data_IF_954150988806
#
_entry.id   IF_954150988806
#
_cell.length_a   1.000
_cell.length_b   1.000
_cell.length_c   1.000
_cell.angle_alpha   90.00
_cell.angle_beta   90.00
_cell.angle_gamma   90.00
#
_symmetry.space_group_name_H-M   'P 1'
#
loop_
_entity.id
_entity.type
_entity.pdbx_description
1 polymer ?
#
# COMPACT_ATOMS: atom_id res chain seq x y z
N UNK A 1 8.72 4.80 6.96
CA UNK A 1 7.10 4.12 6.19
C UNK A 1 6.72 5.25 5.05
N UNK A 2 6.24 4.52 3.95
CA UNK A 2 5.62 5.62 2.93
C UNK A 2 4.36 5.69 3.50
N UNK A 3 4.50 6.97 4.20
CA UNK A 3 3.03 7.54 4.40
C UNK A 3 2.24 8.56 3.68
N UNK A 4 1.40 8.38 3.13
CA UNK A 4 0.64 9.30 2.26
C UNK A 4 0.37 10.12 3.21
N UNK A 5 0.55 11.69 2.82
CA UNK A 5 0.24 13.06 3.88
C UNK A 5 0.07 14.25 2.62
N UNK A 6 -0.98 14.53 3.25
CA UNK A 6 -1.56 15.96 2.37
C UNK A 6 -0.77 17.18 2.71
N UNK A 7 -0.16 17.48 2.04
CA UNK A 7 1.40 18.54 2.28
C UNK A 7 1.06 20.04 1.78
N UNK A 8 0.89 21.02 2.04
CA UNK A 8 0.99 22.37 2.13
C UNK A 8 2.53 22.86 0.75
N UNK A 9 2.34 23.07 -0.33
CA UNK A 9 3.17 23.78 -1.42
C UNK A 9 3.63 25.07 -0.81
N UNK A 10 5.08 25.15 -0.03
CA UNK A 10 5.65 26.42 0.44
C UNK A 10 6.23 27.13 -0.99
N UNK A 11 7.25 26.62 -1.61
CA UNK A 11 8.25 27.00 -2.17
C UNK A 11 8.11 25.70 -3.34
N UNK A 12 8.61 25.77 -4.97
CA UNK A 12 9.01 25.47 -6.43
C UNK A 12 10.18 25.68 -6.54
N UNK A 13 11.10 24.71 -6.29
CA UNK A 13 12.42 24.32 -7.44
C UNK A 13 12.06 23.79 -8.60
N UNK A 14 11.94 24.49 -9.66
CA UNK A 14 11.67 24.25 -11.26
C UNK A 14 12.61 23.20 -11.42
N UNK A 15 13.46 23.78 -11.67
CA UNK A 15 15.56 23.01 -12.01
C UNK A 15 15.64 21.56 -11.45
N UNK A 16 15.32 21.44 -10.34
CA UNK A 16 15.44 20.49 -9.46
C UNK A 16 14.13 19.34 -9.58
N UNK A 17 12.77 19.66 -10.11
CA UNK A 17 11.97 19.40 -10.19
C UNK A 17 11.38 18.68 -8.65
N UNK A 18 11.62 19.72 -7.52
CA UNK A 18 11.18 19.55 -6.16
C UNK A 18 10.40 20.88 -5.87
N UNK A 19 9.55 19.97 -4.36
CA UNK A 19 8.75 21.30 -3.84
C UNK A 19 9.20 21.36 -2.64
N UNK A 20 9.37 22.47 -1.42
CA UNK A 20 9.23 22.39 -0.06
C UNK A 20 7.93 22.58 0.21
N UNK A 21 7.05 21.73 1.09
CA UNK A 21 6.14 21.47 1.60
C UNK A 21 6.03 21.17 3.25
N UNK A 22 5.18 21.21 3.78
CA UNK A 22 4.61 21.70 5.22
C UNK A 22 3.79 20.47 5.17
N UNK A 23 3.26 19.51 6.44
CA UNK A 23 2.37 18.96 6.53
C UNK A 23 2.98 19.02 8.70
N UNK A 24 1.81 19.73 9.38
CA UNK A 24 1.46 19.63 10.73
C UNK A 24 2.92 20.03 11.36
N UNK A 25 3.74 21.46 10.55
CA UNK A 25 4.65 22.31 11.02
C UNK A 25 6.25 21.16 11.00
N UNK A 26 5.97 20.53 10.22
CA UNK A 26 6.66 19.99 9.57
C UNK A 26 7.16 20.18 8.17
N UNK A 27 8.70 20.70 7.96
CA UNK A 27 8.82 21.07 6.58
C UNK A 27 10.20 20.08 6.00
N UNK A 28 9.58 19.53 4.92
CA UNK A 28 10.47 18.90 3.80
C UNK A 28 10.48 18.81 2.07
N UNK A 29 11.31 18.42 1.76
CA UNK A 29 11.53 18.36 0.39
C UNK A 29 10.84 17.20 -0.84
N UNK A 30 10.42 17.22 -1.61
CA UNK A 30 9.35 16.13 -2.07
C UNK A 30 9.92 16.50 -3.90
N UNK A 31 9.89 15.15 -4.68
CA UNK A 31 9.66 15.48 -6.17
C UNK A 31 8.32 15.92 -6.53
N UNK A 32 8.28 16.63 -7.51
CA UNK A 32 6.80 16.87 -8.12
C UNK A 32 6.87 16.49 -9.79
N UNK A 33 7.78 15.36 -10.43
CA UNK A 33 7.78 15.55 -11.35
C UNK A 33 6.65 14.72 -12.51
N UNK A 34 5.99 13.80 -10.84
CA UNK A 34 4.47 12.96 -10.94
C UNK A 34 3.75 13.87 -11.24
N UNK A 35 3.55 15.56 -11.37
CA UNK A 35 2.56 16.44 -11.46
C UNK A 35 2.96 17.16 -12.63
N UNK A 36 1.93 17.44 -12.99
CA UNK A 36 1.61 19.02 -14.80
C UNK A 36 1.81 19.90 -14.01
N UNK A 37 1.66 20.30 -13.01
CA UNK A 37 1.88 21.75 -12.41
C UNK A 37 1.84 22.15 -11.10
N UNK A 38 2.62 22.78 -10.51
CA UNK A 38 2.73 22.95 -8.85
C UNK A 38 3.13 24.35 -9.06
N UNK A 39 2.21 24.74 -7.61
CA UNK A 39 2.50 26.15 -7.74
C UNK A 39 2.63 26.19 -5.81
N UNK A 40 3.43 27.62 -5.20
CA UNK A 40 3.18 27.46 -3.71
C UNK A 40 1.74 28.07 -3.31
N UNK A 41 1.19 27.69 -2.14
CA UNK A 41 0.21 27.75 -1.75
C UNK A 41 -1.27 26.37 -2.32
N UNK A 42 -0.78 25.93 -3.41
CA UNK A 42 -1.35 24.26 -3.45
C UNK A 42 -1.11 23.41 -2.54
N UNK A 43 -1.85 22.15 -2.50
CA UNK A 43 -1.91 20.95 -1.65
C UNK A 43 -1.34 19.47 -2.44
N UNK A 44 -0.86 19.08 -1.87
CA UNK A 44 -0.09 18.03 -3.17
C UNK A 44 -0.51 16.75 -1.82
N UNK A 45 -0.53 15.63 -2.57
CA UNK A 45 -0.44 14.43 -1.80
C UNK A 45 0.83 13.71 -2.07
N UNK A 46 1.40 13.53 -0.92
CA UNK A 46 3.32 12.76 -0.84
C UNK A 46 3.02 11.86 -0.90
N UNK A 47 3.83 10.87 -0.96
CA UNK A 47 4.07 9.65 -1.38
C UNK A 47 5.44 8.79 -1.36
N UNK A 48 6.02 8.24 -0.66
CA UNK A 48 7.54 7.77 -0.79
C UNK A 48 8.43 9.15 -1.40
N UNK A 49 8.23 9.83 -0.23
CA UNK A 49 9.23 11.39 -1.25
C UNK A 49 8.72 11.95 -2.28
N UNK A 50 7.38 11.64 -3.06
CA UNK A 50 6.73 12.38 -4.32
C UNK A 50 5.80 12.80 -3.86
N UNK A 51 5.51 14.08 -4.76
CA UNK A 51 4.02 14.39 -4.35
C UNK A 51 3.26 13.57 -5.83
N UNK A 52 2.55 12.85 -5.12
CA UNK A 52 1.72 12.07 -6.50
C UNK A 52 0.10 12.99 -7.31
N UNK A 53 -0.17 13.51 -6.47
CA UNK A 53 -1.76 14.01 -6.53
C UNK A 53 -1.69 15.50 -6.13
N UNK A 54 -2.22 16.66 -6.75
CA UNK A 54 -2.17 17.61 -6.48
C UNK A 54 -4.07 17.88 -5.95
N UNK A 55 -3.90 18.36 -4.52
CA UNK A 55 -5.61 18.22 -3.50
C UNK A 55 -6.52 19.32 -4.47
N UNK A 56 -7.24 18.14 -5.09
CA UNK A 56 -8.94 19.70 -5.26
C UNK A 56 -9.80 19.57 -4.60
N UNK A 57 -9.68 21.46 -3.84
CA UNK A 57 -11.06 21.25 -2.73
C UNK A 57 -12.29 21.35 -3.21
N UNK A 58 -12.41 21.42 -4.47
CA UNK A 58 -13.66 21.46 -5.47
C UNK A 58 -14.54 20.05 -5.65
N UNK A 59 -13.25 19.08 -5.90
CA UNK A 59 -13.88 17.56 -6.22
C UNK A 59 -14.14 17.43 -4.52
N UNK A 60 -13.33 17.28 -3.50
CA UNK A 60 -13.51 16.95 -2.34
C UNK A 60 -14.95 17.23 -2.01
N UNK A 61 -15.81 18.32 -2.60
CA UNK A 61 -17.11 18.23 -1.97
C UNK A 61 -18.19 17.89 -2.66
N UNK A 62 -18.01 17.21 -3.84
CA UNK A 62 -18.83 16.07 -4.23
C UNK A 62 -18.76 14.55 -4.30
N UNK A 63 -17.85 14.14 -3.69
CA UNK A 63 -18.04 12.93 -2.88
C UNK A 63 -18.56 13.24 -1.64
N UNK A 64 -19.32 14.28 -1.10
CA UNK A 64 -20.54 14.74 -0.15
C UNK A 64 -21.53 14.44 -0.63
N UNK A 65 -21.34 14.47 -2.16
CA UNK A 65 -23.07 14.79 -2.86
C UNK A 65 -23.66 13.48 -2.52
N UNK A 66 -22.82 12.04 -2.62
CA UNK A 66 -23.89 10.67 -2.52
C UNK A 66 -24.52 10.31 -0.86
N UNK A 67 -23.63 11.50 -0.11
CA UNK A 67 -23.94 11.48 1.66
C UNK A 67 -25.02 12.70 1.84
N UNK A 68 -25.07 13.48 0.91
CA UNK A 68 -26.02 14.60 1.16
C UNK A 68 -27.65 13.71 0.32
N UNK A 69 -27.20 13.16 -0.64
CA UNK A 69 -28.14 12.01 -1.43
C UNK A 69 -28.57 10.94 -0.04
N UNK A 70 -27.74 10.64 0.45
CA UNK A 70 -28.53 9.18 1.57
C UNK A 70 -28.67 9.70 2.90
N UNK A 71 -28.26 10.82 3.12
CA UNK A 71 -28.42 11.30 4.72
C UNK A 71 -28.87 13.01 4.66
N UNK A 72 -29.43 13.07 3.91
CA UNK A 72 -30.29 14.34 3.23
C UNK A 72 -29.47 15.57 4.35
N UNK A 73 -27.97 16.01 4.41
CA UNK A 73 -27.37 16.75 5.40
C UNK A 73 -25.91 17.15 4.20
N UNK A 74 -26.01 18.87 4.37
CA UNK A 74 -24.61 18.83 3.92
C UNK A 74 -23.77 18.76 4.86
N UNK A 75 -22.10 18.60 4.25
CA UNK A 75 -21.03 18.45 5.49
C UNK A 75 -19.68 19.15 4.63
N UNK A 76 -18.77 19.80 5.81
CA UNK A 76 -18.04 20.34 5.56
C UNK A 76 -16.11 19.50 5.71
N UNK A 77 -15.22 19.50 4.85
CA UNK A 77 -13.96 19.31 4.92
C UNK A 77 -13.48 19.10 6.36
N UNK A 78 -13.96 20.17 7.34
CA UNK A 78 -12.94 19.84 8.67
C UNK A 78 -14.11 19.02 9.38
N UNK A 79 -15.00 18.35 9.18
CA UNK A 79 -15.93 17.42 9.75
C UNK A 79 -15.58 16.27 9.69
N UNK A 80 -14.61 15.75 9.01
CA UNK A 80 -13.77 13.85 8.52
C UNK A 80 -13.08 13.72 9.89
N UNK A 81 -12.86 14.29 10.84
CA UNK A 81 -12.16 14.23 12.29
C UNK A 81 -12.99 14.59 13.34
N UNK A 82 -14.11 15.56 13.00
CA UNK A 82 -15.08 15.61 14.17
C UNK A 82 -15.60 14.08 15.23
N UNK A 83 -15.50 13.93 16.55
CA UNK A 83 -15.88 12.55 17.23
C UNK A 83 -17.30 11.97 17.51
N UNK A 84 -17.65 13.98 17.41
CA UNK A 84 -19.82 13.86 18.01
C UNK A 84 -20.04 13.47 16.67
N UNK A 85 -19.58 14.02 15.31
CA UNK A 85 -20.20 13.76 14.15
C UNK A 85 -19.96 12.24 13.61
N UNK A 86 -18.85 11.94 13.58
CA UNK A 86 -18.71 10.09 13.65
C UNK A 86 -19.34 9.26 14.40
N UNK A 87 -20.28 10.06 15.57
CA UNK A 87 -21.13 9.14 16.66
C UNK A 87 -22.15 9.35 16.25
N UNK A 88 -22.46 10.62 15.49
CA UNK A 88 -23.91 10.76 15.34
C UNK A 88 -24.22 9.70 13.90
N UNK A 89 -22.86 9.89 13.23
CA UNK A 89 -23.13 8.98 11.78
C UNK A 89 -23.31 7.69 11.79
N UNK A 90 -22.47 6.69 12.87
CA UNK A 90 -22.21 5.93 13.14
C UNK A 90 -23.89 4.92 13.93
N UNK A 91 -24.44 6.04 14.37
CA UNK A 91 -26.09 5.39 14.98
C UNK A 91 -26.94 5.41 13.93
N UNK A 92 -26.78 6.46 12.83
CA UNK A 92 -27.98 6.39 11.57
C UNK A 92 -26.95 5.12 11.27
N UNK A 93 -26.11 4.74 10.92
CA UNK A 93 -25.86 3.65 10.16
C UNK A 93 -25.61 2.38 10.72
N UNK A 94 -25.92 1.93 11.87
CA UNK A 94 -25.80 0.59 12.82
C UNK A 94 -27.45 -0.15 12.16
N UNK A 95 -28.64 0.88 12.02
CA UNK A 95 -29.43 -0.02 11.96
C UNK A 95 -29.33 -1.18 10.47
N UNK A 96 -28.97 -0.18 8.88
CA UNK A 96 -28.70 -0.60 7.87
C UNK A 96 -27.34 -2.24 8.05
N UNK A 97 -26.30 -1.94 8.76
CA UNK A 97 -25.62 -3.10 9.56
C UNK A 97 -26.38 -4.38 9.72
N UNK A 98 -27.15 -3.93 10.69
CA UNK A 98 -27.81 -4.74 11.53
C UNK A 98 -29.08 -5.78 10.68
N UNK A 99 -29.77 -5.49 9.58
CA UNK A 99 -30.70 -5.08 8.76
C UNK A 99 -29.81 -6.37 7.39
N UNK A 100 -28.70 -5.40 6.87
CA UNK A 100 -28.39 -6.38 6.29
C UNK A 100 -27.46 -7.91 6.74
N UNK A 101 -26.91 -7.96 7.78
CA UNK A 101 -26.67 -8.97 8.92
C UNK A 101 -27.61 -10.19 8.82
N UNK A 102 -28.80 -9.32 9.48
CA UNK A 102 -30.16 -10.40 9.96
C UNK A 102 -30.46 -11.03 8.78
N UNK A 103 -30.43 -10.47 7.02
CA UNK A 103 -31.01 -10.72 6.18
C UNK A 103 -29.67 -11.58 5.35
N UNK A 104 -28.75 -11.79 5.71
CA UNK A 104 -27.45 -12.89 5.11
C UNK A 104 -27.24 -13.87 6.07
N UNK A 105 -28.32 -14.15 7.62
CA UNK A 105 -28.31 -14.69 8.57
C UNK A 105 -26.41 -14.61 9.06
N UNK A 106 -25.98 -14.31 8.68
CA UNK A 106 -24.49 -13.98 9.13
C UNK A 106 -23.69 -12.93 8.95
N UNK A 107 -22.70 -12.49 10.04
CA UNK A 107 -21.86 -11.13 9.26
C UNK A 107 -21.42 -10.88 8.48
N UNK A 108 -21.61 -9.79 7.38
CA UNK A 108 -20.82 -9.05 6.88
C UNK A 108 -19.51 -9.70 6.61
N UNK A 109 -18.99 -9.81 5.05
CA UNK A 109 -17.49 -10.06 5.62
C UNK A 109 -17.30 -9.00 4.38
N UNK A 110 -16.67 -7.71 5.02
CA UNK A 110 -15.54 -7.10 3.61
C UNK A 110 -14.19 -7.50 3.95
N UNK A 111 -13.26 -7.20 2.68
CA UNK A 111 -12.11 -6.95 2.68
C UNK A 111 -11.23 -5.90 2.69
N UNK A 112 -10.69 -5.10 3.27
CA UNK A 112 -9.68 -4.06 3.12
C UNK A 112 -8.62 -4.67 2.30
N UNK A 113 -7.98 -4.10 1.27
CA UNK A 113 -6.68 -4.40 0.52
C UNK A 113 -5.69 -3.17 0.89
N UNK A 114 -5.77 -2.88 1.81
CA UNK A 114 -4.65 -1.65 2.27
C UNK A 114 -4.47 -1.86 3.61
N UNK A 115 -2.83 -1.39 4.15
CA UNK A 115 -2.32 -1.72 4.85
C UNK A 115 -2.59 -0.58 5.72
N UNK A 116 -2.36 0.67 5.46
CA UNK A 116 -2.68 1.91 6.00
C UNK A 116 -4.20 1.90 6.30
N UNK A 117 -5.41 1.17 5.55
CA UNK A 117 -6.89 0.97 6.02
C UNK A 117 -6.75 -0.13 6.96
N UNK A 118 -5.76 -1.37 7.39
CA UNK A 118 -5.85 -1.70 8.55
C UNK A 118 -5.53 -1.21 9.87
N UNK A 119 -4.71 -0.41 9.92
CA UNK A 119 -3.97 0.42 10.97
C UNK A 119 -4.67 1.67 11.59
N UNK A 120 -5.49 2.24 10.39
CA UNK A 120 -6.74 3.56 10.53
C UNK A 120 -8.05 2.54 11.41
N UNK A 121 -8.14 1.67 10.63
CA UNK A 121 -9.63 1.20 11.60
C UNK A 121 -8.75 0.59 13.04
N UNK A 122 -7.94 0.10 12.82
CA UNK A 122 -7.75 -0.48 14.37
C UNK A 122 -7.43 0.65 15.52
N UNK A 123 -6.50 1.68 15.09
CA UNK A 123 -5.92 2.74 15.74
C UNK A 123 -7.22 3.54 16.30
N UNK A 124 -8.27 4.01 14.91
CA UNK A 124 -9.66 4.74 15.47
C UNK A 124 -10.37 4.00 16.35
N UNK A 125 -10.58 2.90 16.77
CA UNK A 125 -11.18 1.47 17.02
C UNK A 125 -12.84 1.52 16.50
N UNK A 126 -12.64 1.52 14.92
CA UNK A 126 -13.39 1.36 14.11
C UNK A 126 -14.26 0.05 13.66
N UNK A 127 -12.86 -0.87 14.15
CA UNK A 127 -13.00 -2.46 13.37
C UNK A 127 -13.45 -3.38 14.95
N UNK A 128 -13.72 -2.50 16.21
CA UNK A 128 -14.40 -2.93 17.01
C UNK A 128 -15.21 -2.54 17.21
N UNK A 129 -15.94 -1.25 16.68
CA UNK A 129 -17.45 -1.16 16.80
C UNK A 129 -18.30 -2.07 15.38
N UNK A 130 -17.74 -2.09 14.54
CA UNK A 130 -18.13 -2.91 13.54
C UNK A 130 -18.07 -4.44 13.67
N UNK A 131 -17.09 -4.80 14.90
CA UNK A 131 -17.09 -6.50 15.06
C UNK A 131 -18.57 -7.22 15.10
N UNK A 132 -19.85 -6.70 15.94
CA UNK A 132 -21.00 -7.00 15.91
C UNK A 132 -21.73 -7.73 14.99
N UNK A 133 -21.22 -6.89 13.66
CA UNK A 133 -22.32 -6.56 12.64
C UNK A 133 -21.51 -7.07 11.09
N UNK A 134 -19.99 -7.24 11.40
CA UNK A 134 -19.47 -7.01 9.97
C UNK A 134 -17.86 -7.72 10.40
N UNK A 135 -17.64 -8.65 9.69
CA UNK A 135 -16.48 -9.14 10.16
C UNK A 135 -15.34 -8.60 8.74
N UNK A 136 -14.26 -7.04 9.51
CA UNK A 136 -13.47 -6.88 8.43
C UNK A 136 -12.51 -7.65 8.48
N UNK A 137 -12.18 -7.99 7.30
CA UNK A 137 -11.13 -8.84 7.00
C UNK A 137 -10.14 -8.36 6.33
N UNK A 138 -8.74 -8.19 6.83
CA UNK A 138 -7.23 -7.56 6.28
C UNK A 138 -6.99 -8.60 4.81
N UNK A 139 -7.01 -8.06 3.69
CA UNK A 139 -6.66 -8.92 2.44
C UNK A 139 -4.67 -8.82 2.43
N UNK A 140 -4.67 -8.60 0.97
CA UNK A 140 -3.18 -8.27 0.47
C UNK A 140 -2.71 -7.35 0.19
N UNK A 141 -2.92 -6.30 1.40
CA UNK A 141 -2.72 -4.83 1.38
C UNK A 141 -0.97 -4.00 1.67
N UNK A 142 0.15 -5.00 2.14
CA UNK A 142 1.05 -4.72 2.34
C UNK A 142 2.33 -5.14 1.74
N UNK A 143 2.34 -4.53 0.62
CA UNK A 143 3.47 -5.12 -0.53
C UNK A 143 5.10 -6.24 -0.01
N UNK A 144 5.24 -5.33 1.68
CA UNK A 144 6.25 -6.40 1.95
C UNK A 144 5.93 -7.24 2.24
N UNK A 145 4.32 -7.57 2.58
CA UNK A 145 3.70 -8.93 3.55
C UNK A 145 3.66 -9.73 2.18
N UNK A 146 3.31 -9.45 1.13
CA UNK A 146 2.77 -10.05 -0.01
C UNK A 146 4.43 -10.67 -1.33
N UNK A 147 5.38 -10.17 -0.68
CA UNK A 147 6.64 -10.14 -1.40
C UNK A 147 7.47 -11.90 -1.13
N UNK A 148 7.69 -12.58 -2.10
CA UNK A 148 7.71 -13.87 -2.03
C UNK A 148 8.80 -14.19 -1.01
N UNK A 149 9.20 -15.18 -0.60
CA UNK A 149 10.66 -15.42 0.18
C UNK A 149 11.89 -15.24 -0.88
N UNK A 150 11.68 -16.06 -1.73
CA UNK A 150 12.73 -16.18 -3.14
C UNK A 150 13.38 -14.73 -3.34
N UNK A 151 12.42 -13.90 -3.04
CA UNK A 151 12.59 -12.11 -3.36
C UNK A 151 13.70 -11.61 -2.47
N UNK A 152 13.18 -12.32 -1.20
CA UNK A 152 13.65 -11.36 -0.13
C UNK A 152 14.84 -11.85 0.35
N UNK A 153 15.40 -13.12 0.01
CA UNK A 153 16.49 -14.08 -0.30
C UNK A 153 17.06 -13.64 -1.11
N UNK A 154 16.73 -13.07 -2.24
CA UNK A 154 17.92 -12.77 -3.59
C UNK A 154 17.76 -11.41 -3.03
N UNK A 155 17.07 -10.26 -2.73
CA UNK A 155 17.68 -9.11 -1.94
C UNK A 155 18.69 -9.19 -1.00
N UNK A 156 18.72 -10.31 0.03
CA UNK A 156 19.51 -10.54 0.82
C UNK A 156 20.74 -10.95 -0.06
N UNK A 157 20.46 -11.98 -1.25
CA UNK A 157 22.09 -12.35 -1.48
C UNK A 157 22.68 -11.34 -1.82
N UNK A 158 22.12 -10.13 -2.09
CA UNK A 158 22.92 -8.92 -2.96
C UNK A 158 24.15 -8.12 -2.16
N UNK A 159 23.65 -8.51 -0.88
CA UNK A 159 24.25 -7.93 0.54
C UNK A 159 25.97 -8.48 0.55
N UNK A 160 26.16 -10.20 -0.60
CA UNK A 160 27.41 -10.33 -0.61
C UNK A 160 28.34 -9.89 -1.90
N UNK A 161 27.15 -8.54 -2.78
CA UNK A 161 28.50 -8.35 -3.69
C UNK A 161 29.47 -7.83 -3.00
N UNK A 162 30.55 -7.47 -3.61
CA UNK A 162 31.62 -6.88 -3.39
C UNK A 162 31.36 -5.38 -4.05
N UNK A 163 32.23 -4.60 -3.28
CA UNK A 163 31.96 -2.68 -2.95
C UNK A 163 30.58 -2.54 -3.56
N UNK A 164 29.06 -3.34 -2.76
CA UNK A 164 27.83 -2.89 -3.30
C UNK A 164 27.56 -1.76 -2.05
N UNK A 165 26.63 -0.97 -2.90
CA UNK A 165 25.58 -0.28 -1.77
C UNK A 165 23.96 -0.66 -2.19
N UNK A 166 23.31 -1.39 -0.99
CA UNK A 166 22.24 -1.88 -0.94
C UNK A 166 21.76 -0.49 -0.85
N UNK A 167 20.50 -0.23 -1.33
CA UNK A 167 19.50 0.95 -0.81
C UNK A 167 17.95 0.46 -0.41
N UNK A 168 16.95 0.77 0.41
CA UNK A 168 16.34 -0.21 0.70
C UNK A 168 14.84 1.12 1.16
N UNK A 169 13.73 0.53 1.00
CA UNK A 169 12.74 1.34 2.29
C UNK A 169 12.81 0.56 3.73
N UNK A 170 12.64 1.41 4.83
CA UNK A 170 13.06 1.13 5.75
C UNK A 170 12.01 -0.23 6.55
N UNK A 171 11.20 -0.52 5.83
CA UNK A 171 10.46 -1.75 6.00
C UNK A 171 10.65 -2.88 6.12
N UNK A 172 11.66 -3.05 5.09
CA UNK A 172 12.03 -3.89 4.64
C UNK A 172 13.43 -4.39 5.01
N UNK A 173 13.81 -3.81 6.14
CA UNK A 173 15.09 -3.74 6.97
C UNK A 173 15.26 -4.99 7.41
N UNK A 174 13.84 -5.57 8.84
CA UNK A 174 13.94 -6.41 9.27
C UNK A 174 12.95 -7.61 9.05
N UNK A 175 12.68 -7.47 7.28
CA UNK A 175 12.34 -8.98 6.68
C UNK A 175 12.83 -10.16 6.79
N UNK A 176 12.54 -11.25 7.67
CA UNK A 176 13.45 -12.21 7.63
C UNK A 176 13.53 -13.20 6.26
N UNK A 177 15.07 -13.09 5.89
CA UNK A 177 14.74 -14.04 4.86
C UNK A 177 15.30 -15.93 5.33
N UNK A 178 15.52 -16.76 4.70
CA UNK A 178 16.05 -18.29 5.42
C UNK A 178 17.43 -17.98 6.09
N UNK A 179 18.04 -17.22 6.05
CA UNK A 179 19.29 -17.37 6.94
C UNK A 179 19.79 -15.88 7.70
N UNK A 180 19.33 -15.13 6.84
CA UNK A 180 19.45 -13.55 7.85
C UNK A 180 18.39 -12.69 7.59
N UNK A 181 18.61 -11.14 7.44
CA UNK A 181 18.28 -10.30 7.23
C UNK A 181 18.51 -9.32 6.86
N UNK A 182 18.35 -7.78 6.34
CA UNK A 182 19.08 -7.06 5.72
C UNK A 182 19.55 -6.23 7.07
N UNK A 183 18.75 -5.76 7.97
CA UNK A 183 19.78 -5.34 9.17
C UNK A 183 20.82 -6.39 10.26
N UNK A 184 20.47 -7.35 9.73
CA UNK A 184 21.85 -8.26 10.30
C UNK A 184 22.68 -8.41 9.36
N UNK A 185 22.64 -8.03 7.83
CA UNK A 185 23.77 -8.14 7.26
C UNK A 185 24.27 -6.57 7.04
N UNK A 186 23.71 -5.54 7.39
CA UNK A 186 24.00 -4.26 7.33
C UNK A 186 25.32 -4.51 8.85
N UNK A 187 24.64 -4.82 9.94
CA UNK A 187 25.48 -5.23 11.52
C UNK A 187 27.16 -6.05 10.79
N UNK A 188 26.74 -7.11 10.12
CA UNK A 188 27.68 -7.82 9.49
C UNK A 188 29.07 -6.63 8.40
N UNK A 189 28.31 -5.40 8.34
CA UNK A 189 29.95 -4.41 7.57
C UNK A 189 29.04 -4.41 6.44
N UNK A 190 27.94 -4.89 5.78
CA UNK A 190 27.50 -4.38 4.28
C UNK A 190 27.08 -2.95 4.72
N UNK A 191 27.44 -2.18 3.35
CA UNK A 191 26.84 -0.55 3.26
C UNK A 191 25.17 -0.70 2.21
N UNK A 192 24.23 -0.48 3.68
CA UNK A 192 22.86 -0.72 3.49
C UNK A 192 22.27 0.64 3.70
N UNK A 193 22.26 1.47 2.54
CA UNK A 193 21.58 2.47 3.22
C UNK A 193 20.01 2.69 3.55
N UNK A 194 18.89 3.54 4.37
CA UNK A 194 17.46 3.38 4.38
C UNK A 194 17.02 4.35 3.52
N UNK A 195 16.17 4.37 2.56
CA UNK A 195 15.72 5.64 1.65
C UNK A 195 14.38 6.29 2.24
N UNK A 196 14.27 7.60 2.13
CA UNK A 196 13.30 8.37 1.89
C UNK A 196 12.57 8.24 0.45
N UNK A 197 13.15 8.52 -0.32
CA UNK A 197 12.74 8.16 -2.19
C UNK A 197 13.64 7.53 -2.83
N UNK A 198 12.95 7.24 -4.12
CA UNK A 198 14.06 6.37 -4.91
C UNK A 198 15.45 7.15 -5.61
N UNK A 199 14.88 8.65 -5.66
CA UNK A 199 15.94 9.49 -5.85
C UNK A 199 17.42 9.34 -4.90
N UNK A 200 17.13 9.09 -3.97
CA UNK A 200 18.22 8.96 -2.82
C UNK A 200 19.66 7.88 -3.40
N UNK A 201 19.43 7.14 -4.25
CA UNK A 201 19.79 6.39 -4.33
C UNK A 201 20.58 6.38 -5.63
N UNK A 202 19.87 7.45 -6.35
CA UNK A 202 20.62 7.82 -8.18
C UNK A 202 22.03 9.07 -7.25
N UNK A 203 21.27 10.15 -6.30
CA UNK A 203 22.73 10.44 -5.63
C UNK A 203 23.50 9.24 -4.95
N UNK A 204 23.39 8.67 -4.47
CA UNK A 204 23.92 7.76 -3.83
C UNK A 204 25.11 7.51 -5.45
N UNK A 205 24.72 6.89 -6.19
CA UNK A 205 25.10 6.17 -7.53
C UNK A 205 26.21 7.55 -8.06
N UNK A 206 25.72 8.39 -8.06
CA UNK A 206 26.69 10.05 -8.53
C UNK A 206 27.62 9.96 -7.45
N UNK A 207 27.48 9.78 -6.10
CA UNK A 207 28.46 10.01 -5.10
C UNK A 207 29.72 9.25 -5.07
N UNK A 208 29.57 7.81 -5.23
CA UNK A 208 30.22 6.49 -5.17
C UNK A 208 30.22 5.85 -6.62
N UNK A 209 31.12 6.82 -7.60
CA UNK A 209 30.88 6.10 -8.88
C UNK A 209 31.91 4.47 -9.51
N UNK A 210 32.22 4.58 -8.20
CA UNK A 210 33.27 3.11 -8.49
C UNK A 210 32.37 1.83 -7.40
N UNK A 211 31.22 2.06 -6.89
CA UNK A 211 30.51 1.41 -6.36
C UNK A 211 29.24 0.35 -7.10
N UNK A 212 28.89 -0.37 -6.70
CA UNK A 212 27.41 -0.91 -7.25
C UNK A 212 26.02 -0.19 -6.21
N UNK A 213 25.29 0.75 -6.58
CA UNK A 213 24.45 1.17 -5.90
C UNK A 213 23.11 0.05 -6.43
N UNK A 214 22.20 -0.62 -5.43
CA UNK A 214 20.96 -1.14 -6.10
C UNK A 214 20.05 -0.69 -5.33
N UNK A 215 18.52 -0.21 -6.07
CA UNK A 215 17.65 -0.12 -4.93
C UNK A 215 16.81 -1.58 -5.13
N UNK A 216 16.30 -1.97 -3.90
CA UNK A 216 15.61 -2.90 -3.98
C UNK A 216 14.20 -2.16 -3.52
N UNK A 217 13.74 -2.12 -4.71
CA UNK A 217 12.02 -2.04 -5.03
C UNK A 217 11.12 -2.50 -4.82
N UNK A 218 10.55 -2.37 -3.22
CA UNK A 218 9.31 -3.36 -3.13
C UNK A 218 7.99 -2.27 -3.32
N UNK A 219 6.71 -2.59 -3.43
CA UNK A 219 6.20 -1.81 -3.59
C UNK A 219 4.99 -1.92 -4.82
N UNK A 220 3.73 -1.56 -4.77
CA UNK A 220 2.55 -1.35 -5.10
C UNK A 220 2.56 -0.38 -6.24
N UNK A 221 1.02 0.36 -7.01
CA UNK A 221 1.08 1.04 -8.07
C UNK A 221 1.68 2.38 -7.24
N UNK A 222 1.89 2.56 -6.39
CA UNK A 222 1.78 4.08 -5.35
C UNK A 222 3.45 4.13 -4.85
N UNK A 223 4.43 3.23 -5.39
CA UNK A 223 6.26 3.52 -5.85
C UNK A 223 6.22 3.19 -6.96
N UNK A 224 5.81 2.89 -7.78
CA UNK A 224 6.50 2.18 -9.04
C UNK A 224 6.68 3.35 -9.36
N UNK A 225 6.38 4.86 -9.56
CA UNK A 225 6.50 5.86 -10.47
C UNK A 225 7.53 6.68 -10.04
N UNK A 226 7.89 6.59 -8.54
CA UNK A 226 9.47 6.92 -8.16
C UNK A 226 10.26 6.02 -8.62
N UNK A 227 10.56 4.46 -8.81
CA UNK A 227 11.30 4.21 -9.24
C UNK A 227 11.09 4.04 -10.47
N UNK A 228 10.54 4.21 -11.50
CA UNK A 228 10.82 4.41 -13.06
C UNK A 228 11.18 6.46 -13.14
N UNK A 229 10.59 7.02 -12.14
CA UNK A 229 11.74 7.76 -12.67
C UNK A 229 13.17 7.96 -12.03
N UNK A 230 13.63 7.22 -11.58
CA UNK A 230 15.22 6.89 -11.11
C UNK A 230 15.46 6.21 -12.52
N UNK A 231 14.96 5.04 -12.83
CA UNK A 231 15.44 4.48 -14.09
C UNK A 231 15.57 5.48 -15.64
N UNK A 232 14.95 6.76 -15.68
CA UNK A 232 14.55 7.63 -16.43
C UNK A 232 16.28 8.29 -16.15
N UNK A 233 16.31 8.48 -14.65
CA UNK A 233 17.28 9.81 -14.45
C UNK A 233 18.49 8.95 -14.79
N UNK A 234 18.92 7.89 -14.27
CA UNK A 234 20.06 6.66 -14.61
C UNK A 234 20.19 6.87 -15.95
N UNK A 235 19.19 7.28 -16.66
CA UNK A 235 19.92 6.61 -18.08
C UNK A 235 20.16 7.93 -18.62
N UNK A 236 19.53 9.32 -18.32
CA UNK A 236 19.62 10.34 -18.81
C UNK A 236 21.39 11.07 -18.55
N UNK A 237 21.40 10.81 -16.85
CA UNK A 237 22.55 11.06 -16.43
C UNK A 237 23.22 9.93 -16.67
N UNK A 238 23.67 8.82 -17.22
CA UNK A 238 24.68 8.07 -17.75
C UNK A 238 24.98 7.16 -16.43
N UNK A 239 24.52 6.65 -15.67
CA UNK A 239 24.57 6.32 -14.08
C UNK A 239 25.04 4.46 -14.52
N UNK A 240 26.13 4.15 -15.10
CA UNK A 240 26.33 3.00 -15.63
C UNK A 240 26.57 1.95 -13.92
N UNK A 241 26.76 2.58 -12.92
CA UNK A 241 26.65 1.70 -11.10
C UNK A 241 25.28 1.90 -10.50
N UNK A 242 24.37 1.96 -11.26
CA UNK A 242 23.15 2.15 -10.81
C UNK A 242 22.17 1.18 -11.43
N UNK A 243 21.30 -0.03 -10.14
CA UNK A 243 20.51 -1.10 -10.21
C UNK A 243 19.61 -0.80 -9.84
N UNK A 244 18.38 -2.09 -10.49
CA UNK A 244 16.99 -2.10 -9.33
C UNK A 244 16.40 -3.28 -9.43
N UNK A 245 16.13 -3.59 -8.38
CA UNK A 245 15.80 -4.98 -8.40
C UNK A 245 14.17 -4.90 -8.29
N UNK A 246 13.72 -4.99 -8.89
CA UNK A 246 11.91 -4.71 -9.29
C UNK A 246 10.86 -6.06 -8.48
N UNK A 247 10.76 -5.83 -7.21
CA UNK A 247 9.65 -6.56 -6.86
C UNK A 247 8.44 -6.01 -6.36
N UNK A 248 8.24 -5.02 -7.39
CA UNK A 248 6.87 -4.53 -7.47
C UNK A 248 5.83 -5.30 -7.97
N UNK A 249 4.70 -4.90 -7.25
CA UNK A 249 3.71 -5.85 -7.60
C UNK A 249 2.09 -5.26 -7.44
N UNK A 250 1.19 -5.44 -8.57
CA UNK A 250 -0.16 -5.04 -8.73
C UNK A 250 -1.44 -5.51 -7.70
N UNK A 251 -1.78 -4.67 -7.41
CA UNK A 251 -2.91 -4.85 -6.54
C UNK A 251 -4.49 -5.54 -7.44
N UNK A 252 -5.26 -4.77 -7.87
CA UNK A 252 -5.90 -5.29 -8.91
C UNK A 252 -5.83 -7.09 -9.45
N UNK A 253 -5.05 -7.82 -9.90
CA UNK A 253 -4.98 -9.14 -10.28
C UNK A 253 -4.75 -9.92 -8.67
N UNK A 254 -4.62 -9.59 -7.71
CA UNK A 254 -4.27 -10.21 -6.31
C UNK A 254 -6.07 -10.07 -6.46
N UNK A 255 -6.94 -9.54 -6.08
CA UNK A 255 -7.98 -9.06 -6.04
C UNK A 255 -8.94 -10.05 -6.72
N UNK A 256 -8.52 -10.35 -8.00
CA UNK A 256 -8.64 -11.42 -8.73
C UNK A 256 -8.97 -12.51 -8.63
N UNK A 257 -7.68 -13.11 -7.93
CA UNK A 257 -7.56 -14.10 -7.58
C UNK A 257 -7.50 -14.42 -6.16
N UNK A 258 -8.56 -13.54 -5.33
CA UNK A 258 -9.33 -13.80 -4.30
C UNK A 258 -10.40 -14.47 -4.13
N UNK A 259 -11.09 -13.54 -5.95
CA UNK A 259 -12.51 -13.86 -6.15
C UNK A 259 -12.37 -15.14 -6.49
N UNK A 260 -11.44 -15.75 -7.24
CA UNK A 260 -11.32 -17.16 -7.86
C UNK A 260 -11.13 -18.22 -6.57
N UNK A 261 -10.79 -18.11 -5.62
CA UNK A 261 -10.32 -18.68 -4.38
C UNK A 261 -12.05 -19.31 -4.15
N UNK A 262 -12.40 -20.72 -4.10
CA UNK A 262 -13.51 -20.88 -3.51
C UNK A 262 -14.24 -21.11 -2.18
N UNK A 263 -12.96 -21.79 -1.04
CA UNK A 263 -13.10 -20.77 -0.20
C UNK A 263 -13.32 -19.89 0.73
N UNK A 264 -13.59 -18.77 -0.04
CA UNK A 264 -13.16 -17.58 0.10
C UNK A 264 -14.57 -16.98 -0.02
N UNK A 265 -15.77 -16.42 1.52
CA UNK A 265 -16.86 -15.84 1.80
C UNK A 265 -16.83 -14.68 1.29
N UNK A 266 -16.21 -13.51 0.40
CA UNK A 266 -16.15 -12.33 0.79
C UNK A 266 -17.38 -11.56 0.17
N UNK A 267 -18.28 -10.56 0.79
CA UNK A 267 -19.43 -9.70 0.41
C UNK A 267 -19.00 -8.12 -0.39
N UNK A 268 -17.32 -8.41 -0.45
CA UNK A 268 -17.02 -6.60 -1.08
C UNK A 268 -15.39 -6.35 -0.21
N UNK A 269 -15.06 -5.10 -1.30
CA UNK A 269 -14.26 -5.05 -0.85
C UNK A 269 -13.94 -3.33 -0.45
N UNK A 270 -13.30 -2.95 0.23
CA UNK A 270 -12.83 -1.50 0.56
C UNK A 270 -11.18 -1.62 0.34
N UNK A 271 -11.55 -0.76 -0.94
CA UNK A 271 -10.32 -0.34 -2.16
C UNK A 271 -8.94 0.36 -1.44
N UNK A 272 -7.69 0.77 -1.92
CA UNK A 272 -6.85 1.17 -1.66
C UNK A 272 -6.98 2.64 -2.17
N UNK A 273 -7.20 3.86 -1.43
CA UNK A 273 -7.21 4.85 -1.80
C UNK A 273 -6.27 5.57 -2.71
N UNK A 274 -4.68 5.48 -2.38
CA UNK A 274 -3.18 5.75 -2.65
C UNK A 274 -3.19 4.97 -3.99
N UNK A 275 -3.08 3.57 -4.05
CA UNK A 275 -3.38 3.04 -5.03
C UNK A 275 -4.21 3.48 -6.63
N UNK A 276 -5.34 3.76 -6.02
CA UNK A 276 -6.52 4.41 -6.68
C UNK A 276 -6.25 6.26 -7.15
N UNK A 277 -5.49 6.45 -6.22
CA UNK A 277 -4.97 7.69 -6.83
C UNK A 277 -3.81 7.49 -8.16
N UNK A 278 -3.39 6.40 -8.42
CA UNK A 278 -2.40 6.17 -9.42
C UNK A 278 -3.13 5.56 -10.25
N UNK A 279 -3.75 5.01 -10.46
CA UNK A 279 -4.59 3.98 -10.98
C UNK A 279 -6.19 3.98 -11.67
N UNK A 280 -6.43 5.26 -10.89
CA UNK A 280 -7.77 6.09 -10.79
C UNK A 280 -9.18 4.94 -10.57
N UNK A 281 -10.60 5.32 -10.38
CA UNK A 281 -11.47 4.43 -10.78
C UNK A 281 -11.11 3.24 -11.34
N UNK A 282 -11.01 3.74 -12.81
CA UNK A 282 -11.54 3.11 -14.02
C UNK A 282 -10.20 1.82 -13.70
N UNK A 283 -8.76 1.98 -12.94
CA UNK A 283 -8.27 0.54 -12.72
C UNK A 283 -9.30 -0.43 -12.32
N UNK A 284 -10.11 -0.30 -11.25
CA UNK A 284 -10.98 -1.02 -10.77
C UNK A 284 -12.54 -1.44 -11.42
N UNK A 285 -12.79 -0.93 -12.18
CA UNK A 285 -13.64 -1.09 -13.07
C UNK A 285 -14.07 -3.14 -13.48
N UNK A 286 -13.27 -3.77 -13.84
CA UNK A 286 -13.64 -4.60 -14.11
C UNK A 286 -14.10 -5.82 -12.09
N UNK A 287 -14.27 -4.99 -11.52
CA UNK A 287 -15.02 -5.58 -10.28
C UNK A 287 -16.43 -5.37 -10.45
N UNK A 288 -16.92 -4.05 -10.68
CA UNK A 288 -18.10 -3.36 -11.27
C UNK A 288 -18.60 -4.40 -12.91
N UNK A 289 -17.90 -4.96 -13.20
CA UNK A 289 -18.15 -5.80 -14.33
C UNK A 289 -18.66 -6.80 -13.81
N UNK A 290 -17.85 -7.46 -13.22
CA UNK A 290 -18.12 -8.80 -12.31
C UNK A 290 -18.90 -9.07 -11.63
N UNK A 291 -19.89 -7.50 -11.39
CA UNK A 291 -21.03 -7.65 -10.05
C UNK A 291 -20.36 -7.82 -8.87
N UNK A 292 -18.95 -7.22 -8.96
CA UNK A 292 -18.51 -7.21 -6.96
C UNK A 292 -18.54 -5.88 -6.41
N UNK A 293 -19.33 -5.78 -5.22
CA UNK A 293 -19.50 -4.54 -4.67
C UNK A 293 -17.80 -4.10 -4.12
N UNK A 294 -17.76 -3.16 -3.97
CA UNK A 294 -16.57 -2.46 -4.07
C UNK A 294 -16.45 -0.94 -3.95
N UNK A 295 -15.85 -0.18 -2.72
CA UNK A 295 -15.10 1.30 -2.69
C UNK A 295 -14.40 1.46 -2.51
N UNK A 296 -13.85 2.62 -2.82
CA UNK A 296 -12.65 3.22 -3.13
C UNK A 296 -12.91 4.46 -1.72
N UNK A 297 -11.97 4.17 -0.86
CA UNK A 297 -12.57 4.93 0.46
C UNK A 297 -10.72 5.74 0.52
N UNK A 298 -10.63 6.89 1.55
CA UNK A 298 -9.92 7.49 2.18
C UNK A 298 -9.41 6.79 3.37
N UNK A 299 -8.43 7.40 4.90
CA UNK A 299 -8.25 6.76 5.76
C UNK A 299 -8.73 7.59 6.87
N UNK A 300 -9.47 8.41 6.70
CA UNK A 300 -10.01 9.11 8.39
C UNK A 300 -11.33 8.49 8.63
N UNK A 301 -11.13 8.40 9.83
CA UNK A 301 -12.56 7.64 10.54
C UNK A 301 -14.06 7.54 9.75
N UNK A 302 -14.57 8.60 9.65
CA UNK A 302 -15.87 9.08 8.50
C UNK A 302 -15.25 8.35 7.28
N UNK A 303 -14.37 8.56 6.16
CA UNK A 303 -14.01 8.22 5.21
C UNK A 303 -14.33 6.77 4.90
N UNK A 304 -13.77 6.12 5.71
CA UNK A 304 -13.91 4.53 6.73
C UNK A 304 -15.36 3.59 6.83
N UNK A 305 -15.87 4.52 7.80
CA UNK A 305 -17.53 4.64 7.99
C UNK A 305 -18.17 4.32 6.93
N UNK A 306 -18.39 5.53 6.49
CA UNK A 306 -18.43 5.61 5.00
C UNK A 306 -18.88 4.77 4.37
N UNK A 307 -17.36 4.10 3.53
CA UNK A 307 -17.45 3.19 2.81
C UNK A 307 -17.90 1.70 3.09
N UNK A 308 -17.54 1.28 4.43
CA UNK A 308 -18.16 0.48 5.15
C UNK A 308 -20.07 1.05 4.82
N UNK A 309 -20.40 1.17 4.89
CA UNK A 309 -22.17 1.95 4.77
C UNK A 309 -22.58 1.63 3.29
N UNK A 310 -21.85 2.58 2.25
CA UNK A 310 -21.80 2.51 0.68
C UNK A 310 -22.00 0.90 0.58
N UNK A 311 -20.80 0.02 0.79
CA UNK A 311 -20.66 -1.26 0.87
C UNK A 311 -22.18 -2.22 1.33
N UNK A 312 -22.31 -1.84 2.58
CA UNK A 312 -23.85 -2.44 3.23
C UNK A 312 -25.10 -2.33 2.28
N UNK A 313 -24.89 -1.35 1.41
CA UNK A 313 -25.98 -0.39 0.97
C UNK A 313 -26.09 -1.02 -0.47
N UNK A 314 -24.35 -1.05 -1.39
CA UNK A 314 -24.81 -2.04 -2.24
C UNK A 314 -25.09 -3.13 -2.46
N UNK A 315 -24.92 -4.29 -1.13
CA UNK A 315 -25.08 -5.49 -1.15
C UNK A 315 -26.71 -5.63 -1.06
N UNK A 316 -27.84 -4.51 -0.76
CA UNK A 316 -28.96 -4.88 -1.28
C UNK A 316 -29.36 -4.55 -2.90
N UNK A 317 -28.48 -4.33 -3.85
CA UNK A 317 -29.25 -3.79 -5.06
C UNK A 317 -28.48 -5.15 -6.18
N UNK A 318 -28.94 -4.89 -7.51
CA UNK A 318 -29.01 -6.45 -8.11
C UNK A 318 -27.82 -5.89 -9.25
N UNK A 319 -27.40 -4.60 -9.12
CA UNK A 319 -26.51 -4.11 -10.20
C UNK A 319 -25.48 -3.47 -9.50
N UNK A 320 -24.42 -3.66 -8.55
CA UNK A 320 -23.50 -2.93 -8.06
C UNK A 320 -22.98 -2.13 -9.15
N UNK A 321 -22.27 -1.10 -8.06
CA UNK A 321 -21.79 0.15 -8.62
C UNK A 321 -20.24 0.03 -8.13
N UNK A 322 -19.16 0.24 -8.42
CA UNK A 322 -18.04 0.85 -8.09
C UNK A 322 -17.96 2.23 -7.65
N UNK A 323 -18.11 2.59 -5.78
CA UNK A 323 -18.33 4.05 -5.64
C UNK A 323 -16.60 4.58 -5.30
N UNK A 324 -16.42 5.95 -6.05
CA UNK A 324 -15.41 6.61 -5.42
C UNK A 324 -15.93 7.63 -4.13
N UNK A 325 -15.17 7.16 -2.87
CA UNK A 325 -15.76 8.14 -1.82
C UNK A 325 -14.61 8.92 -1.14
N UNK A 326 -13.48 9.02 -2.12
CA UNK A 326 -12.26 9.62 -2.18
C UNK A 326 -11.86 10.54 -3.48
N UNK A 327 -12.65 11.01 -3.68
CA UNK A 327 -12.82 11.86 -4.72
C UNK A 327 -11.83 12.95 -4.82
N UNK A 328 -11.60 14.00 -3.82
CA UNK A 328 -10.31 14.78 -3.12
C UNK A 328 -8.82 14.47 -3.49
N UNK A 329 -9.22 13.56 -4.21
CA UNK A 329 -7.65 12.53 -4.32
C UNK A 329 -7.81 11.96 -5.93
N UNK A 330 -9.28 10.53 -5.95
CA UNK A 330 -9.29 9.67 -6.62
C UNK A 330 -9.74 10.63 -7.83
N UNK A 331 -8.72 10.71 -9.18
CA UNK A 331 -9.40 11.15 -10.58
C UNK A 331 -9.97 9.33 -10.92
N UNK A 332 -10.79 10.19 -12.04
CA UNK A 332 -11.56 8.77 -13.10
C UNK A 332 -10.28 7.72 -13.34
N UNK A 333 -9.76 8.73 -14.20
CA UNK A 333 -8.63 8.15 -15.18
C UNK A 333 -6.63 7.74 -14.28
N UNK A 334 -7.08 8.48 -13.09
CA UNK A 334 -5.89 8.40 -12.20
C UNK A 334 -5.11 9.59 -12.78
N UNK A 335 -3.65 9.14 -11.73
CA UNK A 335 -2.83 10.00 -12.69
C UNK A 335 -2.00 9.57 -13.54
N UNK A 336 -2.55 10.13 -14.45
CA UNK A 336 -1.83 10.13 -15.82
C UNK A 336 -0.39 9.72 -16.48
N UNK A 337 0.57 10.94 -15.36
CA UNK A 337 1.61 11.51 -15.74
C UNK A 337 2.33 9.69 -15.20
N UNK A 338 2.01 9.77 -13.70
CA UNK A 338 2.46 8.76 -13.11
C UNK A 338 2.55 7.05 -13.74
N UNK A 339 1.14 7.10 -14.01
CA UNK A 339 1.02 5.91 -15.64
C UNK A 339 1.74 6.32 -16.90
N UNK A 340 2.19 6.99 -17.44
CA UNK A 340 3.07 7.13 -18.43
C UNK A 340 4.22 6.90 -18.30
N UNK A 341 4.64 7.50 -17.14
CA UNK A 341 6.41 7.35 -16.79
C UNK A 341 6.28 5.12 -16.08
N UNK A 342 4.94 4.95 -15.71
CA UNK A 342 5.38 3.67 -15.36
C UNK A 342 5.47 2.66 -16.64
N UNK A 343 4.63 2.73 -17.38
CA UNK A 343 4.58 1.67 -18.83
C UNK A 343 5.30 2.28 -19.63
N UNK A 344 6.47 3.53 -19.45
CA UNK A 344 7.24 3.84 -19.96
C UNK A 344 8.53 3.02 -19.92
N UNK A 345 8.83 2.72 -18.69
CA UNK A 345 9.61 1.81 -17.71
C UNK A 345 9.60 0.18 -17.82
N UNK A 346 8.03 -0.18 -17.42
CA UNK A 346 8.29 -1.39 -16.89
C UNK A 346 6.61 -2.26 -17.85
N UNK A 347 6.64 -3.26 -18.06
CA UNK A 347 5.59 -4.18 -18.57
C UNK A 347 5.27 -4.93 -17.40
N UNK A 348 4.06 -5.70 -17.79
CA UNK A 348 3.60 -6.74 -16.47
C UNK A 348 4.53 -8.14 -16.84
N UNK A 349 4.08 -8.38 -15.76
CA UNK A 349 4.95 -9.72 -15.37
C UNK A 349 4.32 -11.03 -14.31
N UNK A 350 4.25 -11.87 -14.34
CA UNK A 350 3.69 -12.86 -13.36
C UNK A 350 4.41 -13.19 -11.81
N UNK A 351 4.92 -12.75 -11.18
CA UNK A 351 5.72 -13.18 -10.02
C UNK A 351 5.47 -13.66 -9.00
N UNK A 352 6.21 -14.32 -8.00
CA UNK A 352 5.66 -15.06 -7.11
C UNK A 352 4.84 -14.66 -6.06
N UNK A 353 3.94 -14.38 -5.61
CA UNK A 353 3.53 -13.85 -4.60
C UNK A 353 3.39 -14.78 -3.22
N UNK A 354 3.86 -14.27 -1.90
CA UNK A 354 3.42 -14.98 -0.68
C UNK A 354 1.99 -15.34 -0.34
N UNK A 355 2.01 -16.73 -0.39
CA UNK A 355 0.44 -17.32 -0.28
C UNK A 355 -0.25 -17.25 -1.51
N UNK A 356 0.31 -16.69 -2.46
CA UNK A 356 -1.06 -17.26 -3.52
C UNK A 356 0.58 -17.75 -4.88
N UNK A 357 1.46 -17.79 -5.05
CA UNK A 357 1.98 -18.34 -5.61
C UNK A 357 2.56 -17.69 -6.82
N UNK A 358 2.51 -18.40 -7.94
CA UNK A 358 2.80 -17.15 -9.10
C UNK A 358 1.21 -16.69 -9.79
N UNK A 359 1.60 -15.46 -9.28
CA UNK A 359 -0.14 -14.79 -10.59
C UNK A 359 0.11 -13.70 -11.14
N UNK A 360 -0.35 -14.57 -12.27
CA UNK A 360 -0.66 -13.71 -14.21
C UNK A 360 -0.58 -12.18 -13.63
N UNK A 361 0.23 -11.51 -14.58
CA UNK A 361 -0.08 -10.00 -14.69
C UNK A 361 0.19 -9.13 -13.70
N UNK A 362 0.67 -9.44 -12.58
CA UNK A 362 0.83 -8.87 -10.84
C UNK A 362 1.72 -8.57 -10.48
N UNK A 363 2.71 -8.40 -11.47
CA UNK A 363 4.01 -7.29 -10.87
C UNK A 363 4.80 -6.27 -12.02
N UNK A 364 5.61 -6.32 -11.61
CA UNK A 364 6.27 -5.03 -13.13
C UNK A 364 8.22 -5.68 -13.19
N UNK A 365 7.84 -5.80 -14.27
CA UNK A 365 9.41 -6.26 -14.70
C UNK A 365 9.63 -5.03 -15.43
N UNK A 366 11.12 -4.66 -15.45
CA UNK A 366 12.04 -3.78 -16.39
C UNK A 366 11.96 -3.93 -17.74
N UNK A 367 11.24 -2.99 -18.46
CA UNK A 367 11.67 -2.84 -19.75
C UNK A 367 12.84 -3.15 -20.43
N UNK A 368 12.92 -3.89 -21.36
CA UNK A 368 14.46 -4.12 -22.71
C UNK A 368 15.26 -2.89 -22.58
N UNK A 369 14.47 -1.57 -22.38
CA UNK A 369 15.21 0.07 -22.88
C UNK A 369 16.16 0.51 -21.66
N UNK A 370 15.84 -0.47 -20.69
CA UNK A 370 15.79 0.07 -19.30
C UNK A 370 16.80 -1.15 -18.82
N UNK A 371 17.22 -2.21 -19.16
CA UNK A 371 17.65 -3.68 -19.06
C UNK A 371 18.73 -3.30 -18.01
N UNK A 372 19.96 -2.14 -18.63
CA UNK A 372 21.05 -1.61 -18.66
C UNK A 372 21.12 -1.92 -16.72
N UNK A 373 20.20 -0.98 -16.50
CA UNK A 373 19.59 -0.94 -14.81
C UNK A 373 18.89 -2.24 -14.43
N UNK A 374 18.80 -3.25 -14.93
CA UNK A 374 18.22 -4.14 -13.93
C UNK A 374 19.11 -4.99 -13.28
N UNK A 375 19.20 -5.20 -12.30
CA UNK A 375 19.94 -5.99 -10.72
C UNK A 375 19.03 -7.48 -11.33
N UNK A 376 18.53 -8.05 -11.79
CA UNK A 376 18.19 -9.46 -11.68
C UNK A 376 18.79 -9.89 -13.39
N UNK A 377 19.16 -9.15 -14.15
CA UNK A 377 19.52 -9.49 -15.31
C UNK A 377 21.19 -9.46 -15.08
N UNK A 378 21.93 -8.18 -14.66
CA UNK A 378 23.13 -8.10 -14.37
C UNK A 378 23.86 -8.22 -13.11
N UNK A 379 23.37 -8.30 -12.32
CA UNK A 379 23.95 -8.58 -11.07
C UNK A 379 24.07 -10.02 -10.77
N UNK A 380 24.91 -11.35 -10.90
CA UNK A 380 24.47 -12.59 -10.83
C UNK A 380 24.80 -12.68 -9.32
N UNK A 381 24.48 -13.66 -8.73
CA UNK A 381 24.40 -14.18 -7.62
C UNK A 381 23.46 -15.56 -7.43
N UNK A 382 24.91 -15.94 -6.52
CA UNK A 382 24.21 -18.08 -6.06
C UNK A 382 23.02 -17.74 -5.93
N UNK A 383 22.09 -18.37 -6.55
CA UNK A 383 20.68 -18.96 -6.62
C UNK A 383 20.36 -19.03 -4.89
N UNK A 384 19.93 -18.14 -3.79
CA UNK A 384 19.18 -18.99 -2.35
C UNK A 384 18.54 -19.75 -2.37
N UNK A 385 19.44 -20.91 -1.26
CA UNK A 385 17.89 -21.84 -1.17
C UNK A 385 17.06 -21.09 -0.05
N UNK A 386 15.67 -21.13 -0.52
CA UNK A 386 14.56 -20.81 -0.20
C UNK A 386 14.01 -21.85 1.37
N UNK A 387 13.95 -20.68 2.49
CA UNK A 387 13.27 -21.63 3.39
C UNK A 387 12.19 -21.10 3.66
N UNK A 388 11.00 -21.63 3.93
CA UNK A 388 9.47 -20.89 4.69
C UNK A 388 9.68 -21.07 5.75
N UNK A 389 9.11 -20.18 6.73
CA UNK A 389 9.37 -20.22 8.28
C UNK A 389 8.16 -21.07 8.57
N UNK A 390 8.86 -21.77 9.53
CA UNK A 390 7.64 -22.86 9.72
C UNK A 390 6.91 -22.79 10.82
N UNK A 391 5.48 -22.66 10.75
CA UNK A 391 4.09 -22.72 12.04
C UNK A 391 4.26 -20.81 11.21
N UNK A 392 4.69 -20.35 10.80
CA UNK A 392 3.94 -19.24 10.23
C UNK A 392 2.80 -19.00 9.10
N UNK A 393 2.08 -18.14 10.04
CA UNK A 393 0.55 -18.26 8.68
C UNK A 393 0.37 -16.96 8.12
N UNK A 394 1.31 -16.23 8.04
CA UNK A 394 1.30 -14.89 7.07
C UNK A 394 0.48 -15.47 5.97
N UNK A 395 1.20 -16.05 4.88
CA UNK A 395 0.34 -16.38 3.93
C UNK A 395 -0.97 -16.79 3.79
N UNK A 396 -1.77 -17.33 4.67
CA UNK A 396 -2.99 -17.66 5.26
C UNK A 396 -3.65 -16.24 5.70
N UNK A 397 -3.08 -15.22 6.39
CA UNK A 397 -3.54 -14.06 7.05
C UNK A 397 -3.48 -12.80 5.83
N UNK A 398 -2.51 -13.35 4.69
CA UNK A 398 -2.43 -12.01 3.54
C UNK A 398 -3.65 -12.23 2.85
N UNK A 399 -4.30 -13.59 2.79
CA UNK A 399 -5.77 -14.19 2.26
C UNK A 399 -6.85 -13.80 2.87
N UNK A 400 -6.61 -13.48 3.82
CA UNK A 400 -7.71 -13.09 4.77
C UNK A 400 -8.46 -14.39 5.18
N UNK A 401 -7.69 -15.78 5.11
CA UNK A 401 -8.22 -16.94 5.58
C UNK A 401 -8.21 -17.53 6.90
N UNK A 402 -7.41 -16.61 7.90
CA UNK A 402 -7.38 -16.94 8.93
C UNK A 402 -6.66 -15.11 9.94
N UNK A 403 -7.05 -15.19 10.62
CA UNK A 403 -6.79 -14.09 11.89
C UNK A 403 -5.04 -13.95 12.59
N UNK A 404 -4.62 -13.47 12.69
CA UNK A 404 -3.42 -13.01 12.93
C UNK A 404 -3.36 -13.81 14.92
N UNK A 405 -4.57 -13.85 15.32
CA UNK A 405 -5.09 -13.72 16.49
C UNK A 405 -5.25 -16.00 16.86
N UNK A 406 -5.45 -16.44 15.42
CA UNK A 406 -5.37 -17.99 15.74
C UNK A 406 -3.70 -18.47 15.04
N UNK A 407 -3.19 -17.57 14.66
CA UNK A 407 -1.72 -17.67 14.81
C UNK A 407 -0.42 -17.84 16.22
N UNK A 408 -0.43 -19.67 15.89
CA UNK A 408 0.23 -20.01 17.67
C UNK A 408 1.57 -19.24 17.78
N UNK A 409 2.39 -18.38 17.29
CA UNK A 409 3.57 -17.61 16.96
C UNK A 409 2.90 -16.33 17.58
N UNK A 410 1.73 -15.89 17.22
CA UNK A 410 1.56 -14.24 17.17
C UNK A 410 1.52 -14.11 18.62
N UNK A 411 2.17 -12.88 19.24
CA UNK A 411 2.41 -11.93 19.86
C UNK A 411 3.29 -13.03 21.59
N UNK A 412 3.50 -14.61 20.97
CA UNK A 412 4.70 -15.10 21.51
C UNK A 412 5.96 -14.73 20.86
N UNK A 413 5.94 -16.10 20.43
CA UNK A 413 7.43 -16.39 19.53
C UNK A 413 7.58 -15.03 18.36
N UNK A 414 6.34 -14.75 17.96
CA UNK A 414 6.46 -13.53 16.99
C UNK A 414 6.04 -12.15 17.55
N UNK A 415 6.98 -11.25 17.66
CA UNK A 415 6.68 -10.26 18.09
C UNK A 415 7.49 -9.03 17.38
N UNK A 416 7.30 -7.58 16.90
CA UNK A 416 8.05 -6.66 16.96
C UNK A 416 9.11 -6.43 16.88
N UNK A 417 9.91 -6.87 18.22
CA UNK A 417 11.12 -6.52 18.28
C UNK A 417 11.69 -8.44 18.09
N UNK A 418 10.88 -8.96 17.52
CA UNK A 418 11.85 -10.75 17.33
C UNK A 418 10.42 -11.07 16.25
N UNK A 419 10.78 -10.63 14.64
CA UNK A 419 9.68 -10.47 13.90
C UNK A 419 10.26 -12.47 13.42
N UNK A 420 8.79 -13.15 13.12
CA UNK A 420 9.16 -14.27 12.62
C UNK A 420 8.75 -14.89 10.91
N UNK A 421 7.97 -13.15 10.46
CA UNK A 421 7.07 -13.16 9.61
C UNK A 421 7.03 -11.50 8.92
N UNK A 422 6.57 -11.44 7.85
CA UNK A 422 6.87 -9.75 7.26
C UNK A 422 5.79 -9.23 7.86
N UNK A 423 4.54 -9.50 8.22
CA UNK A 423 2.99 -9.09 8.56
C UNK A 423 3.64 -8.68 10.19
N UNK A 424 4.63 -8.84 10.63
CA UNK A 424 5.08 -8.47 11.72
C UNK A 424 6.13 -7.66 11.86
N UNK A 425 6.74 -7.75 10.73
CA UNK A 425 7.80 -6.59 10.26
C UNK A 425 7.30 -5.38 10.27
N UNK A 426 6.43 -5.19 9.02
CA UNK A 426 5.61 -3.74 8.22
C UNK A 426 4.99 -3.24 9.38
N UNK A 427 4.84 -1.87 9.23
CA UNK A 427 4.28 -0.81 10.26
C UNK A 427 2.37 -1.11 9.77
N UNK A 428 2.36 -1.35 8.36
CA UNK A 428 0.98 -1.53 7.74
C UNK A 428 0.75 -3.47 7.32
N UNK A 429 1.41 -4.11 8.41
CA UNK A 429 1.48 -5.38 8.20
C UNK A 429 0.50 -5.73 9.01
N UNK A 430 -0.77 -6.93 8.74
CA UNK A 430 -1.54 -7.18 9.93
C UNK A 430 -0.92 -7.50 11.24
N UNK A 431 -0.42 -8.41 11.37
CA UNK A 431 0.27 -8.99 12.90
C UNK A 431 0.63 -8.10 13.36
N UNK A 432 2.08 -6.79 12.94
CA UNK A 432 2.23 -5.42 13.50
C UNK A 432 0.43 -4.66 14.08
N UNK A 433 0.30 -4.57 13.18
CA UNK A 433 -1.22 -3.37 13.52
C UNK A 433 -1.80 -4.42 14.50
N UNK A 434 -2.34 -6.01 14.50
CA UNK A 434 -3.32 -6.65 15.68
C UNK A 434 -2.47 -6.38 16.89
N UNK A 435 -0.95 -6.71 17.03
CA UNK A 435 -0.49 -6.51 17.83
C UNK A 435 0.12 -5.26 18.88
N UNK A 436 -0.29 -3.81 17.68
CA UNK A 436 -0.20 -2.81 18.37
C UNK A 436 -1.63 -2.62 18.97
N UNK A 437 -2.61 -2.55 18.28
CA UNK A 437 -4.22 -2.03 18.54
C UNK A 437 -5.17 -2.80 18.71
N UNK A 438 -4.75 -4.23 18.75
CA UNK A 438 -6.13 -4.83 19.19
C UNK A 438 -5.75 -6.09 20.22
N UNK A 439 -4.57 -6.63 20.63
CA UNK A 439 -3.84 -7.83 20.89
C UNK A 439 -4.62 -7.52 22.94
N UNK A 440 -4.74 -6.28 23.78
CA UNK A 440 -4.89 -6.20 25.00
C UNK A 440 -6.46 -6.04 24.70
N UNK A 441 -7.59 -5.95 24.29
CA UNK A 441 -8.66 -5.73 23.91
C UNK A 441 -9.57 -6.86 23.58
N UNK A 442 -8.65 -8.19 22.78
CA UNK A 442 -9.28 -10.01 23.05
C UNK A 442 -8.96 -10.02 24.71
N UNK A 443 -8.00 -9.57 25.61
CA UNK A 443 -7.95 -10.06 26.88
C UNK A 443 -9.14 -9.58 27.52
N UNK A 444 -10.10 -8.56 27.46
CA UNK A 444 -10.78 -8.23 28.53
C UNK A 444 -12.49 -9.27 27.62
N UNK A 445 -12.31 -9.76 26.70
CA UNK A 445 -13.32 -10.96 25.91
C UNK A 445 -13.27 -12.28 26.48
N UNK A 446 -12.16 -12.79 27.15
CA UNK A 446 -11.79 -13.95 27.96
C UNK A 446 -11.94 -13.34 29.31
#
# INVERSE_FOLDING_TARGET
MCLSVPSKVLDVYLNEYEAKVEYLGARFVVGIRLLERVEPGMYVLVHAGEAIQIIDEERALDGLRLWKEMLGKNMNIISFRDPDQFERMFLQMEPHFLQARERLGRKLRFMEVCGTHSVAFSKTGLRQRLSPYIDLVSGPGCPVCVTAQSDIDQMIAYAGIQEVILTTYGDMMKVPGSHSNLEKEKANGTNIHILKSASEAISLAKQYPKKTVILLAVGFETTAPGVALSLIRAKEEKLSNYFVYSAHKLTPPALDALLDDPDHQLDGFLLPGHVSVIIGRRGWLHLEKQNIPAVISGFEAIDMLMAVGVLTMELSRYDHKLHNLYPRFVAEEGNAVAQKMMDSCFISSSPSWRGFGDLPDSGLQIRREYSPFDASIHLITDKPKTKEIKGCQCSEIVKGKTSPFECKLFGKACTPSHPLGPCMVSGEGTCSTYYHYERNKERTRS
#
